data_IF_085224335727
#
_entry.id   IF_085224335727
#
_cell.length_a   1.000
_cell.length_b   1.000
_cell.length_c   1.000
_cell.angle_alpha   90.00
_cell.angle_beta   90.00
_cell.angle_gamma   90.00
#
_symmetry.space_group_name_H-M   'P 1'
#
loop_
_entity.id
_entity.type
_entity.pdbx_description
1 polymer ?
#
# COMPACT_ATOMS: atom_id res chain seq x y z
N UNK A 1 -13.54 -19.12 8.55
CA UNK A 1 -13.97 -19.17 9.91
C UNK A 1 -13.02 -17.95 10.26
N UNK A 2 -12.06 -16.93 9.51
CA UNK A 2 -11.29 -16.08 10.01
C UNK A 2 -12.32 -14.44 9.82
N UNK A 3 -12.84 -14.47 8.95
CA UNK A 3 -14.21 -13.43 8.83
C UNK A 3 -14.98 -13.41 10.14
N UNK A 4 -16.04 -14.31 10.16
CA UNK A 4 -17.01 -14.25 11.03
C UNK A 4 -16.07 -13.80 12.78
N UNK A 5 -14.83 -14.29 13.05
CA UNK A 5 -14.00 -13.75 14.09
C UNK A 5 -13.82 -12.64 14.28
N UNK A 6 -13.43 -11.90 12.77
CA UNK A 6 -13.24 -10.07 12.81
C UNK A 6 -14.65 -9.65 13.74
N UNK A 7 -15.58 -9.78 12.95
CA UNK A 7 -16.85 -9.25 13.11
C UNK A 7 -17.25 -9.52 14.82
N UNK A 8 -17.16 -10.71 15.26
CA UNK A 8 -17.53 -10.90 16.67
C UNK A 8 -16.76 -10.41 17.24
N UNK A 9 -15.19 -9.89 17.22
CA UNK A 9 -14.46 -8.83 18.14
C UNK A 9 -14.93 -7.62 18.16
N UNK A 10 -15.41 -6.92 16.63
CA UNK A 10 -15.97 -5.61 15.88
C UNK A 10 -14.59 -5.08 15.63
N UNK A 11 -14.73 -5.35 14.26
CA UNK A 11 -13.42 -4.50 13.60
C UNK A 11 -13.13 -3.22 13.92
N UNK A 12 -13.87 -2.53 14.58
CA UNK A 12 -13.74 -0.91 14.93
C UNK A 12 -13.01 -0.88 16.38
N UNK A 13 -12.55 -2.00 16.97
CA UNK A 13 -12.01 -1.72 18.34
C UNK A 13 -10.64 -1.06 18.17
N UNK A 14 -9.70 -1.73 16.57
CA UNK A 14 -8.42 -1.25 16.34
C UNK A 14 -8.39 -0.93 14.67
N UNK A 15 -7.60 -0.16 14.41
CA UNK A 15 -7.59 0.20 12.95
C UNK A 15 -6.70 -1.01 12.18
N UNK A 16 -5.90 -1.98 12.84
CA UNK A 16 -5.31 -3.02 12.66
C UNK A 16 -6.49 -4.33 12.06
N UNK A 17 -7.46 -4.35 12.88
CA UNK A 17 -8.45 -4.83 12.60
C UNK A 17 -9.11 -4.68 11.43
N UNK A 18 -9.67 -3.63 11.08
CA UNK A 18 -10.19 -2.97 10.17
C UNK A 18 -9.17 -3.38 8.73
N UNK A 19 -8.14 -2.86 8.47
CA UNK A 19 -6.85 -3.36 7.45
C UNK A 19 -7.06 -5.06 7.47
N UNK A 20 -6.86 -5.71 8.51
CA UNK A 20 -7.39 -7.53 8.48
C UNK A 20 -8.67 -7.63 7.64
N UNK A 21 -9.78 -7.10 8.15
CA UNK A 21 -10.62 -7.51 7.95
C UNK A 21 -10.88 -6.91 6.04
N UNK A 22 -10.58 -5.34 5.70
CA UNK A 22 -10.58 -4.84 4.24
C UNK A 22 -9.93 -5.87 3.24
N UNK A 23 -8.69 -6.59 3.90
CA UNK A 23 -7.65 -7.64 3.07
C UNK A 23 -8.63 -8.77 3.50
N UNK A 24 -9.12 -8.89 4.10
CA UNK A 24 -9.46 -10.14 3.58
C UNK A 24 -11.24 -10.70 2.94
N UNK A 25 -11.91 -9.06 2.62
CA UNK A 25 -12.74 -8.65 1.54
C UNK A 25 -12.08 -8.79 0.14
N UNK A 26 -11.43 -8.34 0.22
CA UNK A 26 -10.32 -8.30 -1.58
C UNK A 26 -9.92 -10.11 -1.54
N UNK A 27 -9.48 -11.05 -0.49
CA UNK A 27 -9.49 -11.97 -1.00
C UNK A 27 -10.47 -13.11 -1.03
N UNK A 28 -11.75 -13.12 -0.75
CA UNK A 28 -12.55 -13.60 -0.71
C UNK A 28 -12.60 -14.74 0.54
N UNK A 29 -11.74 -14.27 1.54
CA UNK A 29 -11.39 -15.46 2.89
C UNK A 29 -12.46 -15.68 3.55
N UNK A 30 -12.92 -16.13 4.12
CA UNK A 30 -14.42 -16.51 4.69
C UNK A 30 -15.29 -16.06 4.46
N UNK A 31 -15.74 -15.98 3.42
CA UNK A 31 -17.21 -14.78 2.55
C UNK A 31 -16.51 -14.92 1.52
N UNK A 32 -17.98 -14.32 0.71
CA UNK A 32 -17.89 -13.33 -0.55
C UNK A 32 -16.50 -12.53 -0.86
N UNK A 33 -16.27 -12.35 -1.91
CA UNK A 33 -15.16 -11.26 -2.20
C UNK A 33 -16.05 -9.85 -2.60
N UNK A 34 -15.57 -8.78 -1.85
CA UNK A 34 -16.66 -7.51 -1.32
C UNK A 34 -15.34 -6.04 -1.56
N UNK A 35 -14.73 -5.84 -2.56
CA UNK A 35 -13.71 -4.82 -2.99
C UNK A 35 -13.89 -3.64 -2.77
N UNK A 36 -15.16 -3.34 -3.12
CA UNK A 36 -15.78 -2.06 -2.71
C UNK A 36 -16.07 -1.71 -1.29
N UNK A 37 -16.50 -2.75 -0.38
CA UNK A 37 -15.99 -2.23 0.98
C UNK A 37 -14.96 -2.21 1.84
N UNK A 38 -13.73 -3.41 1.40
CA UNK A 38 -12.59 -3.21 1.63
C UNK A 38 -12.21 -1.53 1.49
N UNK A 39 -12.01 -1.27 0.31
CA UNK A 39 -11.52 -0.03 -0.16
C UNK A 39 -12.09 1.34 0.73
N UNK A 40 -13.40 1.14 0.61
CA UNK A 40 -14.09 2.38 2.09
C UNK A 40 -13.26 1.90 3.23
N UNK A 41 -13.13 0.69 3.89
CA UNK A 41 -12.75 -0.02 5.37
C UNK A 41 -11.10 0.96 5.58
N UNK A 42 -10.53 0.75 4.08
CA UNK A 42 -8.99 1.18 3.69
C UNK A 42 -9.02 3.11 4.15
N UNK A 43 -10.25 3.25 3.57
CA UNK A 43 -9.73 5.26 3.35
C UNK A 43 -10.13 5.83 4.18
N UNK A 44 -10.75 4.79 5.60
CA UNK A 44 -11.23 5.26 6.61
C UNK A 44 -10.05 4.84 7.49
N UNK A 45 -9.24 4.25 7.55
CA UNK A 45 -8.07 3.55 7.84
C UNK A 45 -6.96 4.96 7.99
N UNK A 46 -6.99 5.24 6.85
CA UNK A 46 -6.15 6.66 6.20
C UNK A 46 -6.28 7.87 7.30
N UNK A 47 -7.83 7.76 7.12
CA UNK A 47 -8.35 9.07 8.36
C UNK A 47 -8.11 9.04 9.68
N UNK A 48 -7.76 7.88 9.68
CA UNK A 48 -7.76 7.46 11.40
C UNK A 48 -6.35 8.18 12.24
N UNK A 49 -6.51 8.69 13.03
CA UNK A 49 -5.51 9.67 13.63
C UNK A 49 -4.57 8.61 14.25
N UNK A 50 -4.96 7.45 15.02
CA UNK A 50 -5.06 6.53 15.59
C UNK A 50 -4.16 5.49 14.84
N UNK A 51 -4.71 5.51 14.00
CA UNK A 51 -4.01 4.35 12.92
C UNK A 51 -2.07 4.48 12.97
N UNK A 52 -1.45 3.62 12.94
CA UNK A 52 -0.08 4.04 12.53
C UNK A 52 -0.03 3.81 11.28
N UNK A 53 1.61 4.69 11.38
CA UNK A 53 1.95 4.88 9.98
C UNK A 53 2.32 3.74 9.17
N UNK A 54 2.75 2.62 9.50
CA UNK A 54 2.76 1.23 9.14
C UNK A 54 1.64 0.93 8.38
N UNK A 55 0.41 1.23 9.40
CA UNK A 55 -1.06 0.02 8.35
C UNK A 55 -1.69 1.25 7.42
N UNK A 56 -0.91 2.31 7.53
CA UNK A 56 -1.80 3.48 6.76
C UNK A 56 -1.06 3.13 5.20
N UNK A 57 0.74 2.69 5.77
CA UNK A 57 1.34 2.62 4.02
C UNK A 57 0.66 1.19 3.96
N UNK A 58 0.39 -0.38 4.63
CA UNK A 58 -0.47 -1.01 4.05
C UNK A 58 -1.28 -0.60 3.40
N UNK A 59 -2.16 0.36 3.75
CA UNK A 59 -3.83 0.24 3.35
C UNK A 59 -3.51 1.23 2.14
N UNK A 60 -2.80 2.26 1.99
CA UNK A 60 -2.47 2.76 0.74
C UNK A 60 -2.01 2.06 -0.50
N UNK A 61 -1.31 0.67 -0.15
CA UNK A 61 -0.63 0.04 -0.46
C UNK A 61 -1.89 -1.00 -1.57
N UNK A 62 -2.63 -1.38 -0.38
CA UNK A 62 -3.67 -1.95 -1.06
C UNK A 62 -4.84 -1.42 -1.92
N UNK A 63 -4.96 0.14 -1.57
CA UNK A 63 -5.85 1.00 -2.14
C UNK A 63 -4.87 0.73 -3.57
N UNK A 64 -3.69 1.22 -3.86
CA UNK A 64 -2.77 1.66 -4.67
C UNK A 64 -3.13 0.17 -5.76
N UNK A 65 -2.92 -1.30 -5.39
CA UNK A 65 -3.37 -2.20 -5.95
C UNK A 65 -4.93 -2.15 -6.81
N UNK A 66 -5.77 -1.99 -5.82
CA UNK A 66 -7.32 -1.68 -6.11
C UNK A 66 -7.51 -1.06 -7.49
N UNK A 67 -7.04 0.14 -7.20
CA UNK A 67 -7.10 0.96 -8.65
C UNK A 67 -6.32 0.53 -9.72
N UNK A 68 -5.27 -0.23 -9.76
CA UNK A 68 -4.32 -0.68 -11.08
C UNK A 68 -5.05 -1.56 -11.10
N UNK A 69 -5.77 -2.61 -10.74
CA UNK A 69 -6.76 -3.71 -11.39
C UNK A 69 -8.32 -3.32 -11.11
N UNK A 70 -8.71 -2.44 -10.99
CA UNK A 70 -10.01 -2.22 -11.23
C UNK A 70 -11.00 -2.98 -10.07
N UNK A 71 -11.18 -3.08 -9.04
CA UNK A 71 -11.46 -4.03 -7.69
C UNK A 71 -12.27 -2.72 -6.96
N UNK A 72 -13.31 -3.24 -7.14
CA UNK A 72 -14.06 -2.52 -6.54
C UNK A 72 -14.83 -0.94 -7.25
N UNK A 73 -13.52 -0.43 -8.24
CA UNK A 73 -14.14 0.84 -9.04
C UNK A 73 -13.66 0.34 -10.06
N UNK A 74 -13.57 1.69 -11.23
CA UNK A 74 -12.79 1.49 -12.41
C UNK A 74 -11.29 1.61 -12.41
N UNK A 75 -10.36 1.18 -13.25
CA UNK A 75 -9.13 1.00 -13.03
C UNK A 75 -8.69 2.47 -13.63
N UNK A 76 -7.96 2.80 -12.49
CA UNK A 76 -7.00 4.35 -12.28
C UNK A 76 -5.83 4.02 -12.25
N UNK A 77 -4.88 4.50 -13.35
CA UNK A 77 -3.74 4.17 -12.99
C UNK A 77 -3.15 5.65 -12.20
N UNK A 78 -3.72 6.83 -12.28
CA UNK A 78 -3.19 7.86 -11.57
C UNK A 78 -3.47 7.96 -10.06
N UNK A 79 -4.50 7.14 -9.62
CA UNK A 79 -5.16 7.36 -8.50
C UNK A 79 -4.17 5.88 -8.19
N UNK A 80 -3.61 5.03 -8.84
CA UNK A 80 -3.09 3.61 -8.05
C UNK A 80 -1.51 4.42 -7.82
N UNK A 81 -0.96 5.07 -8.92
CA UNK A 81 0.74 5.96 -8.78
C UNK A 81 0.43 6.66 -7.49
N UNK A 82 -0.44 7.63 -7.14
CA UNK A 82 -0.97 8.25 -5.90
C UNK A 82 -0.81 7.58 -4.43
N UNK A 83 -1.55 6.40 -4.72
CA UNK A 83 -1.55 5.69 -3.18
C UNK A 83 -0.45 4.73 -3.14
N UNK A 84 0.33 4.40 -4.55
CA UNK A 84 1.56 3.95 -3.65
C UNK A 84 2.39 5.09 -3.23
N UNK A 85 2.47 6.14 -4.07
CA UNK A 85 3.35 7.38 -3.28
C UNK A 85 3.22 7.41 -1.75
N UNK A 86 1.56 7.52 -1.44
CA UNK A 86 1.38 8.04 -0.52
C UNK A 86 1.56 6.44 1.12
N UNK A 87 1.91 5.40 0.25
CA UNK A 87 1.99 4.31 0.80
C UNK A 87 3.46 4.35 1.10
N UNK A 88 4.58 4.58 0.31
CA UNK A 88 5.82 4.98 0.29
C UNK A 88 6.54 6.33 1.40
N UNK A 89 5.13 7.02 1.39
CA UNK A 89 5.24 8.74 2.44
C UNK A 89 5.09 7.73 3.59
N UNK A 90 3.95 6.90 4.14
CA UNK A 90 3.84 6.17 5.23
C UNK A 90 4.94 5.15 5.65
N UNK A 91 6.19 4.92 4.73
CA UNK A 91 6.86 3.68 5.14
C UNK A 91 6.91 2.41 4.50
N UNK A 92 5.97 2.24 3.73
CA UNK A 92 5.81 1.38 2.83
C UNK A 92 6.78 1.32 2.37
N UNK A 93 7.37 0.22 1.96
CA UNK A 93 8.84 0.58 1.18
C UNK A 93 8.80 -0.33 -0.69
N UNK A 94 8.10 -1.39 -0.47
CA UNK A 94 7.96 -2.36 -1.21
C UNK A 94 6.75 -1.44 -2.44
N UNK A 95 6.46 -0.13 -1.97
CA UNK A 95 5.35 0.93 -2.94
C UNK A 95 6.36 1.56 -3.88
N UNK A 96 7.88 1.46 -3.63
CA UNK A 96 9.26 2.51 -4.23
C UNK A 96 9.04 1.21 -5.74
N UNK A 97 8.91 -0.13 -5.17
CA UNK A 97 9.36 -1.04 -5.99
C UNK A 97 8.21 -1.15 -6.99
N UNK A 98 7.10 -1.28 -6.99
CA UNK A 98 5.93 -1.10 -7.48
C UNK A 98 5.87 -0.03 -8.32
N UNK A 99 6.24 1.14 -7.98
CA UNK A 99 6.43 2.68 -8.90
C UNK A 99 7.58 2.63 -9.92
N UNK A 100 8.19 1.93 -9.63
CA UNK A 100 9.27 1.53 -10.45
C UNK A 100 9.04 0.82 -11.66
N UNK A 101 8.75 -0.33 -11.13
CA UNK A 101 7.46 -1.52 -12.66
C UNK A 101 6.87 -0.67 -13.20
N UNK A 102 5.60 0.41 -12.64
CA UNK A 102 5.07 1.26 -13.36
C UNK A 102 6.30 1.93 -14.51
N UNK A 103 6.99 3.00 -14.09
CA UNK A 103 8.01 3.94 -14.85
C UNK A 103 8.62 2.68 -16.14
N UNK A 104 8.69 0.96 -15.87
CA UNK A 104 9.22 0.43 -16.24
C UNK A 104 8.15 -0.38 -17.38
N UNK A 105 7.00 0.20 -17.73
CA UNK A 105 6.02 -0.14 -18.48
C UNK A 105 5.48 -1.40 -18.17
N UNK A 106 5.91 -1.83 -16.66
CA UNK A 106 5.41 -3.74 -16.80
C UNK A 106 4.09 -3.71 -15.85
N UNK A 107 3.32 -2.36 -15.42
CA UNK A 107 2.19 -2.59 -15.40
C UNK A 107 0.78 -2.71 -16.55
N UNK A 108 1.12 -2.67 -17.97
CA UNK A 108 0.60 -2.26 -19.11
C UNK A 108 -0.39 -1.85 -19.04
N UNK A 109 -0.63 -0.57 -18.45
CA UNK A 109 -1.56 0.68 -18.55
C UNK A 109 -0.73 2.00 -17.93
N UNK A 110 -0.71 2.99 -18.32
CA UNK A 110 -0.16 4.23 -18.71
C UNK A 110 -1.23 5.42 -18.22
N UNK A 111 -0.69 6.51 -16.96
CA UNK A 111 -1.59 7.57 -17.06
C UNK A 111 -1.41 8.42 -17.48
N UNK A 112 -2.52 9.14 -18.18
CA UNK A 112 -2.32 10.21 -19.43
C UNK A 112 -1.27 11.49 -19.24
N UNK A 113 -0.26 11.25 -19.81
CA UNK A 113 1.02 12.35 -20.33
C UNK A 113 2.06 11.60 -19.61
N UNK A 114 2.28 10.30 -19.37
CA UNK A 114 3.38 10.09 -18.49
C UNK A 114 4.01 8.99 -20.15
N UNK A 115 5.11 9.16 -20.53
CA UNK A 115 6.21 8.94 -21.45
C UNK A 115 6.31 7.29 -20.49
N UNK A 116 5.99 6.27 -20.90
CA UNK A 116 6.91 4.99 -20.40
C UNK A 116 7.44 4.47 -21.49
N UNK A 117 8.11 3.45 -21.20
CA UNK A 117 9.62 3.19 -20.42
C UNK A 117 9.95 4.73 -20.12
N UNK A 118 10.07 4.65 -18.75
CA UNK A 118 10.94 5.71 -18.32
C UNK A 118 12.22 5.43 -17.40
N UNK A 119 13.43 4.98 -17.83
CA UNK A 119 14.48 4.23 -16.99
C UNK A 119 14.95 4.99 -16.08
N UNK A 120 15.35 6.52 -16.09
CA UNK A 120 15.63 7.39 -15.15
C UNK A 120 14.70 7.33 -14.37
N UNK A 121 13.19 7.72 -14.00
CA UNK A 121 12.26 7.87 -13.53
C UNK A 121 12.56 6.18 -11.91
N UNK A 122 12.36 5.04 -13.06
CA UNK A 122 12.26 3.72 -12.44
C UNK A 122 13.45 3.74 -11.40
N UNK A 123 15.11 4.18 -12.16
CA UNK A 123 16.03 3.66 -11.08
C UNK A 123 15.96 4.93 -9.97
N UNK A 124 15.59 6.05 -9.96
CA UNK A 124 15.38 6.70 -8.92
C UNK A 124 14.16 5.54 -7.79
N UNK A 125 13.36 5.31 -8.49
CA UNK A 125 12.17 4.82 -7.35
C UNK A 125 12.76 3.78 -6.69
N UNK A 126 13.67 2.69 -7.67
CA UNK A 126 14.51 1.62 -7.20
C UNK A 126 15.59 1.94 -6.12
N UNK A 127 16.25 2.67 -6.19
CA UNK A 127 17.17 3.68 -5.32
C UNK A 127 16.50 3.69 -3.95
N UNK A 128 15.52 4.35 -3.71
CA UNK A 128 14.53 4.59 -2.84
C UNK A 128 13.94 3.51 -2.13
N UNK A 129 14.22 1.69 -2.63
CA UNK A 129 13.46 1.07 -2.19
C UNK A 129 14.75 0.15 -0.77
N UNK A 130 16.28 0.66 -0.92
CA UNK A 130 16.91 0.15 -0.23
C UNK A 130 17.83 1.11 0.83
N UNK A 131 17.64 2.70 0.69
CA UNK A 131 18.29 3.56 1.25
C UNK A 131 18.21 3.65 2.80
N UNK A 132 17.39 2.90 3.61
CA UNK A 132 16.67 2.89 5.22
C UNK A 132 17.77 1.75 6.01
N UNK A 133 18.43 1.06 5.33
CA UNK A 133 18.90 -0.02 6.81
C UNK A 133 20.51 0.55 7.18
N UNK A 134 20.93 1.80 6.35
CA UNK A 134 22.09 2.66 6.60
C UNK A 134 22.15 3.74 7.62
N UNK A 135 20.86 4.24 7.95
CA UNK A 135 21.21 4.72 8.84
C UNK A 135 20.93 4.11 10.05
N UNK A 136 19.58 3.25 10.21
CA UNK A 136 19.52 2.66 11.33
C UNK A 136 21.05 2.02 12.46
N UNK A 137 21.96 1.46 11.06
CA UNK A 137 22.88 0.70 11.45
C UNK A 137 23.92 1.54 11.59
N UNK A 138 24.03 3.06 11.41
CA UNK A 138 25.03 4.29 11.55
C UNK A 138 24.92 4.76 13.28
N UNK A 139 23.60 4.26 13.84
CA UNK A 139 23.36 4.91 14.88
C UNK A 139 23.66 4.11 16.73
N UNK A 140 24.18 2.68 15.87
CA UNK A 140 24.61 1.84 16.96
C UNK A 140 26.42 1.42 16.67
N UNK A 141 27.25 2.49 17.27
CA UNK A 141 28.47 2.50 17.56
C UNK A 141 29.14 3.58 17.26
N UNK A 142 29.24 4.33 18.94
CA UNK A 142 30.93 3.79 19.19
C UNK A 142 30.69 3.94 20.69
N UNK A 143 30.99 2.73 21.41
CA UNK A 143 32.12 2.44 22.82
C UNK A 143 33.25 1.71 22.34
N UNK A 144 34.51 2.21 21.62
CA UNK A 144 35.51 1.69 21.62
C UNK A 144 35.96 2.09 23.24
N UNK A 145 36.74 1.03 24.06
CA UNK A 145 37.40 1.22 25.22
C UNK A 145 38.71 1.25 24.55
#
# INVERSE_FOLDING_TARGET
MGRKLLMQIGIDKHPALRVTYALSLFAGTGGDSDPELANRILVDVLKDENAQDKLKGLSAAALGDSARLGRGEALDVELAKARYEMAFGFGHREAAQTLALYWENRWGCTASGDSVPNRTIAQKWYKRCGENNQKILQTVSPVAR
#
